data_IF_717186003238
#
_entry.id   IF_717186003238
#
_cell.length_a   1.000
_cell.length_b   1.000
_cell.length_c   1.000
_cell.angle_alpha   90.00
_cell.angle_beta   90.00
_cell.angle_gamma   90.00
#
_symmetry.space_group_name_H-M   'P 1'
#
loop_
_entity.id
_entity.type
_entity.pdbx_description
1 polymer ?
#
# COMPACT_ATOMS: atom_id res chain seq x y z
N UNK A 1 4.12 -4.21 -14.05
CA UNK A 1 3.92 -5.14 -12.71
C UNK A 1 4.19 -4.80 -11.36
N UNK A 2 3.42 -5.28 -10.61
CA UNK A 2 3.20 -4.81 -9.60
C UNK A 2 3.78 -5.76 -8.36
N UNK A 3 5.17 -5.37 -7.94
CA UNK A 3 5.58 -5.74 -6.94
C UNK A 3 5.97 -5.57 -5.42
N UNK A 4 6.02 -6.27 -4.14
CA UNK A 4 5.72 -5.51 -2.54
C UNK A 4 7.09 -5.89 -1.92
N UNK A 5 7.86 -5.06 -1.85
CA UNK A 5 9.73 -5.27 -0.89
C UNK A 5 9.25 -4.56 -0.11
N UNK A 6 10.20 -4.97 0.99
CA UNK A 6 11.40 -4.45 2.31
C UNK A 6 11.99 -2.95 1.55
N UNK A 7 11.32 -2.34 2.93
CA UNK A 7 12.01 -0.89 2.59
C UNK A 7 13.07 -0.84 3.15
N UNK A 8 13.78 -1.29 4.06
CA UNK A 8 15.86 -1.74 4.15
C UNK A 8 16.29 -2.01 2.70
N UNK A 9 15.55 -2.69 1.98
CA UNK A 9 16.09 -3.20 0.63
C UNK A 9 16.15 -1.77 -0.35
N UNK A 10 15.65 -0.86 0.14
CA UNK A 10 15.97 0.06 -1.03
C UNK A 10 16.93 1.11 -0.60
N UNK A 11 17.72 0.90 -1.75
CA UNK A 11 18.90 1.76 -1.73
C UNK A 11 19.16 3.42 -2.38
N UNK A 12 18.42 3.36 -3.64
CA UNK A 12 18.05 4.42 -4.20
C UNK A 12 16.64 4.45 -4.85
N UNK A 13 16.21 5.52 -4.21
CA UNK A 13 14.41 5.91 -4.53
C UNK A 13 14.43 6.36 -5.79
N UNK A 14 13.51 5.84 -6.52
CA UNK A 14 13.34 6.28 -8.07
C UNK A 14 11.69 6.57 -8.16
N UNK A 15 11.26 7.07 -8.67
CA UNK A 15 10.36 7.24 -9.35
C UNK A 15 8.74 6.35 -9.10
N UNK A 16 9.43 5.00 -9.30
CA UNK A 16 8.87 3.54 -9.69
C UNK A 16 8.29 2.79 -8.38
N UNK A 17 9.43 3.47 -7.25
CA UNK A 17 9.23 2.56 -5.99
C UNK A 17 8.63 3.58 -4.77
N UNK A 18 7.31 3.15 -4.20
CA UNK A 18 6.35 3.51 -3.81
C UNK A 18 6.16 3.68 -2.19
N UNK A 19 6.92 3.96 -1.26
CA UNK A 19 6.61 4.25 0.34
C UNK A 19 5.22 4.09 0.47
N UNK A 20 4.38 2.83 1.06
CA UNK A 20 2.84 2.55 1.28
C UNK A 20 2.78 2.50 2.88
N UNK A 21 3.83 2.68 4.02
CA UNK A 21 3.79 2.77 5.06
C UNK A 21 3.29 3.51 6.08
N UNK A 22 3.56 3.13 7.59
CA UNK A 22 3.14 4.62 8.29
C UNK A 22 4.58 5.91 8.18
N UNK A 23 3.78 6.98 9.00
CA UNK A 23 4.95 7.48 8.88
C UNK A 23 6.16 7.23 10.04
N UNK A 24 7.52 7.63 9.56
CA UNK A 24 8.36 6.90 11.02
C UNK A 24 9.11 8.48 11.18
N UNK A 25 9.64 8.74 12.13
CA UNK A 25 10.67 9.37 12.56
C UNK A 25 12.15 9.70 11.97
N UNK A 26 12.36 8.05 11.09
CA UNK A 26 13.86 8.33 10.99
C UNK A 26 13.24 7.85 9.11
N UNK A 27 14.05 8.06 8.35
CA UNK A 27 14.09 7.77 6.85
C UNK A 27 13.89 9.05 5.74
N UNK A 28 13.91 9.16 5.12
CA UNK A 28 13.61 9.79 3.82
C UNK A 28 12.54 11.06 3.44
N UNK A 29 12.07 11.96 3.24
CA UNK A 29 10.83 12.49 3.15
C UNK A 29 9.70 12.68 3.42
N UNK A 30 9.84 10.85 2.51
CA UNK A 30 8.83 9.96 2.02
C UNK A 30 8.01 9.13 3.16
N UNK A 31 9.01 8.93 3.57
CA UNK A 31 8.79 7.95 4.97
C UNK A 31 8.14 8.67 6.19
N UNK A 32 9.01 10.11 6.18
CA UNK A 32 8.64 10.78 7.25
C UNK A 32 7.01 11.28 7.42
N UNK A 33 6.69 11.80 6.19
CA UNK A 33 5.13 12.03 5.82
C UNK A 33 4.31 10.28 6.19
N UNK A 34 4.68 9.39 5.61
CA UNK A 34 4.22 7.72 5.48
C UNK A 34 3.04 8.52 4.56
N UNK A 35 2.31 7.32 4.23
CA UNK A 35 0.94 6.94 2.99
C UNK A 35 0.08 7.22 4.05
N UNK A 36 -0.85 7.60 2.73
CA UNK A 36 -2.67 7.73 3.00
C UNK A 36 -2.76 5.81 3.05
N UNK A 37 -2.52 5.23 2.49
CA UNK A 37 -3.00 3.91 2.64
C UNK A 37 -1.76 3.12 3.50
N UNK A 38 -1.14 4.18 4.43
CA UNK A 38 -0.84 3.53 5.63
C UNK A 38 -1.60 2.30 6.57
N UNK A 39 -1.36 1.25 7.04
CA UNK A 39 -2.50 0.27 7.97
C UNK A 39 -2.56 1.06 9.28
N UNK A 40 -4.41 1.54 9.20
CA UNK A 40 -4.32 2.09 10.37
C UNK A 40 -4.41 0.94 11.73
N UNK A 41 -4.56 -0.03 11.75
CA UNK A 41 -4.56 -1.09 12.56
C UNK A 41 -3.44 -1.94 12.71
N UNK A 42 -2.70 -2.14 14.47
CA UNK A 42 -1.53 -2.17 14.85
C UNK A 42 -1.40 -3.75 15.37
N UNK A 43 -0.65 -4.35 14.75
CA UNK A 43 -0.60 -5.71 15.29
C UNK A 43 -0.29 -5.45 17.02
N UNK A 44 -0.68 -6.65 17.56
CA UNK A 44 -0.63 -6.65 19.29
C UNK A 44 -1.99 -5.68 19.75
N UNK A 45 -2.20 -4.58 19.18
CA UNK A 45 -3.16 -3.77 19.68
C UNK A 45 -4.85 -4.34 18.98
N UNK A 46 -4.75 -4.65 17.88
CA UNK A 46 -5.97 -4.54 17.18
C UNK A 46 -5.93 -6.00 16.38
N UNK A 47 -5.27 -7.09 17.47
CA UNK A 47 -5.06 -8.31 16.68
C UNK A 47 -3.97 -8.69 16.61
N UNK A 48 -3.80 -10.22 15.67
CA UNK A 48 -2.53 -10.90 15.60
C UNK A 48 -2.54 -10.61 13.60
N UNK A 49 -1.39 -10.80 13.02
CA UNK A 49 -1.04 -9.99 12.10
C UNK A 49 -2.06 -10.51 11.30
N UNK A 50 -2.50 -11.27 10.54
CA UNK A 50 -3.66 -11.90 10.12
C UNK A 50 -3.98 -11.21 9.75
N UNK A 51 -4.90 -10.63 11.19
CA UNK A 51 -6.26 -10.50 11.68
C UNK A 51 -6.29 -8.91 10.89
N UNK A 52 -5.12 -8.30 11.51
CA UNK A 52 -5.07 -6.79 11.28
C UNK A 52 -4.68 -6.46 9.41
N UNK A 53 -4.27 -7.66 8.91
CA UNK A 53 -4.16 -7.53 7.36
C UNK A 53 -5.56 -7.53 6.83
N UNK A 54 -6.44 -8.69 7.29
CA UNK A 54 -7.78 -8.78 7.19
C UNK A 54 -8.62 -7.47 7.67
N UNK A 55 -8.74 -7.16 8.56
CA UNK A 55 -9.21 -5.72 8.76
C UNK A 55 -8.79 -4.76 7.87
N UNK A 56 -7.77 -4.44 7.39
CA UNK A 56 -6.99 -3.52 6.37
C UNK A 56 -7.73 -3.67 5.01
N UNK A 57 -7.93 -5.27 4.85
CA UNK A 57 -8.83 -5.78 3.60
C UNK A 57 -9.99 -5.06 3.47
N UNK A 58 -10.52 -5.23 4.31
CA UNK A 58 -12.15 -4.85 4.61
C UNK A 58 -12.04 -3.08 4.60
N UNK A 59 -11.25 -2.62 5.44
CA UNK A 59 -11.37 -0.92 5.42
C UNK A 59 -10.95 0.00 4.14
N UNK A 60 -9.73 -0.91 3.78
CA UNK A 60 -9.32 -0.71 2.18
C UNK A 60 -11.03 -0.55 1.20
N UNK A 61 -11.31 -1.85 1.11
CA UNK A 61 -12.72 -1.94 0.69
C UNK A 61 -13.51 -0.69 0.82
N UNK A 62 -14.58 -1.04 1.90
CA UNK A 62 -14.59 0.20 2.82
C UNK A 62 -14.59 1.56 2.01
N UNK A 63 -13.69 2.24 2.00
CA UNK A 63 -13.02 3.80 1.87
C UNK A 63 -13.13 3.52 0.34
N UNK A 64 -12.41 2.83 -0.90
CA UNK A 64 -12.93 2.46 -1.87
C UNK A 64 -14.49 2.85 -2.61
N UNK A 65 -15.42 2.47 -1.65
CA UNK A 65 -16.62 2.34 -1.86
C UNK A 65 -17.47 3.72 -1.46
N UNK A 66 -16.33 4.67 -0.79
CA UNK A 66 -17.38 5.85 -0.40
C UNK A 66 -16.82 7.29 -1.32
N UNK A 67 -17.89 7.84 -1.39
CA UNK A 67 -17.65 9.24 -2.30
C UNK A 67 -16.11 10.03 -1.51
N UNK A 68 -15.50 10.93 -2.49
CA UNK A 68 -14.36 11.84 -2.10
C UNK A 68 -13.97 11.02 -1.03
N UNK A 69 -12.95 9.67 -1.14
CA UNK A 69 -11.77 9.36 -0.07
C UNK A 69 -10.83 9.55 -0.63
N UNK A 70 -10.29 10.10 0.21
CA UNK A 70 -8.50 10.60 0.11
C UNK A 70 -7.85 8.93 -0.22
N UNK A 71 -7.83 8.11 0.42
CA UNK A 71 -7.64 6.64 0.45
C UNK A 71 -7.78 5.96 -1.05
N UNK A 72 -9.24 6.52 -1.83
CA UNK A 72 -9.19 5.79 -2.76
C UNK A 72 -8.91 6.47 -4.01
N UNK A 73 -9.15 8.21 -3.65
CA UNK A 73 -8.03 9.21 -4.53
C UNK A 73 -6.45 8.61 -4.84
N UNK A 74 -5.54 8.15 -3.35
CA UNK A 74 -4.00 7.74 -3.48
C UNK A 74 -4.39 6.04 -4.18
N UNK A 75 -5.29 5.67 -4.16
CA UNK A 75 -5.14 4.14 -4.43
C UNK A 75 -5.30 4.85 -6.41
N UNK A 76 -6.53 5.26 -6.92
CA UNK A 76 -6.36 5.49 -8.30
C UNK A 76 -5.19 6.34 -8.98
N UNK A 77 -4.06 6.93 -8.11
CA UNK A 77 -3.22 7.41 -8.07
C UNK A 77 -2.14 6.34 -8.72
N UNK A 78 -2.20 5.61 -7.91
CA UNK A 78 -1.23 4.54 -8.14
C UNK A 78 -1.66 3.54 -9.15
N UNK A 79 -2.73 3.44 -9.68
CA UNK A 79 -3.20 2.82 -10.73
C UNK A 79 -2.82 3.17 -11.83
N UNK A 80 -3.07 4.85 -11.87
CA UNK A 80 -2.76 5.19 -13.12
C UNK A 80 -0.83 5.17 -13.23
N UNK A 81 -0.32 5.57 -12.51
CA UNK A 81 1.40 4.96 -12.38
C UNK A 81 1.32 3.87 -12.90
N UNK A 82 1.08 2.78 -11.83
CA UNK A 82 0.95 1.05 -12.54
C UNK A 82 0.21 0.74 -14.27
N UNK A 83 -0.72 1.54 -14.72
CA UNK A 83 -0.70 1.89 -16.37
C UNK A 83 0.70 2.37 -16.92
N UNK A 84 1.15 3.51 -16.57
CA UNK A 84 2.06 4.13 -17.07
C UNK A 84 3.61 3.41 -17.64
N UNK A 85 3.97 2.82 -16.11
CA UNK A 85 5.24 2.16 -15.84
C UNK A 85 5.09 0.92 -15.90
N UNK A 86 6.20 0.18 -16.73
CA UNK A 86 6.17 -1.15 -16.75
C UNK A 86 6.19 -1.77 -15.34
N UNK A 87 6.97 -1.11 -14.32
CA UNK A 87 7.14 -1.77 -13.01
C UNK A 87 6.66 -0.69 -12.00
N UNK A 88 6.08 -0.88 -10.87
CA UNK A 88 5.94 -0.22 -9.67
C UNK A 88 5.69 -1.23 -8.46
N UNK A 89 7.20 -0.81 -7.43
CA UNK A 89 7.21 -1.92 -6.18
C UNK A 89 6.56 -0.80 -4.83
N UNK A 90 6.03 -1.73 -4.68
CA UNK A 90 5.05 -1.04 -3.20
C UNK A 90 5.87 -1.28 -1.87
N UNK A 91 6.50 -0.26 -0.84
CA UNK A 91 7.25 -1.01 -0.17
C UNK A 91 6.98 -0.26 0.90
N UNK A 92 7.26 -1.48 2.12
CA UNK A 92 6.73 -1.01 3.53
C UNK A 92 7.93 -2.01 4.56
N UNK A 93 7.67 -1.86 6.01
CA UNK A 93 8.58 -2.23 7.11
C UNK A 93 8.08 -3.97 7.16
N UNK A 94 7.08 -3.74 6.50
CA UNK A 94 6.84 -5.43 7.53
C UNK A 94 6.99 -6.96 6.35
N UNK A 95 6.92 -6.75 5.28
CA UNK A 95 7.61 -8.27 4.33
C UNK A 95 8.86 -8.12 5.02
N UNK A 96 9.37 -9.21 4.56
CA UNK A 96 8.23 -10.16 3.95
C UNK A 96 7.15 -11.35 4.53
N UNK A 97 7.00 -10.67 5.99
CA UNK A 97 5.88 -11.26 6.55
C UNK A 97 4.86 -10.47 5.79
N UNK A 98 3.21 -11.30 6.01
CA UNK A 98 2.16 -10.87 5.52
C UNK A 98 1.77 -9.23 5.56
N UNK A 99 2.00 -8.67 4.81
CA UNK A 99 2.03 -6.98 4.64
C UNK A 99 0.43 -6.49 3.93
N UNK A 100 0.58 -5.51 4.22
CA UNK A 100 -0.75 -4.76 3.86
C UNK A 100 -0.47 -4.02 2.45
N UNK A 101 0.58 -4.15 1.79
CA UNK A 101 1.06 -3.86 0.85
C UNK A 101 0.78 -4.83 -0.54
N UNK A 102 0.77 -6.02 0.44
CA UNK A 102 0.50 -7.14 -0.57
C UNK A 102 -1.64 -7.14 -0.69
N UNK A 103 -2.11 -6.29 0.23
CA UNK A 103 -3.68 -6.17 -0.28
C UNK A 103 -4.10 -4.84 -1.40
N UNK A 104 -2.73 -3.56 -1.51
CA UNK A 104 -3.04 -2.70 -1.71
C UNK A 104 -2.68 -3.15 -3.22
N UNK A 105 -1.40 -3.42 -3.33
CA UNK A 105 -0.71 -4.45 -5.00
C UNK A 105 -2.29 -5.28 -5.81
N UNK A 106 -2.89 -5.92 -4.77
CA UNK A 106 -4.01 -6.60 -5.51
C UNK A 106 -5.56 -6.06 -5.48
N UNK A 107 -5.44 -4.85 -4.87
CA UNK A 107 -6.80 -3.76 -5.06
C UNK A 107 -6.28 -3.03 -6.86
N UNK A 108 -5.06 -2.93 -6.66
CA UNK A 108 -4.22 -1.98 -8.00
C UNK A 108 -4.54 -2.91 -8.99
N UNK A 109 -4.18 -4.45 -9.06
CA UNK A 109 -4.61 -5.42 -9.93
C UNK A 109 -5.69 -5.70 -10.18
N UNK A 110 -6.45 -5.55 -9.82
CA UNK A 110 -8.08 -5.32 -10.03
C UNK A 110 -8.77 -4.32 -10.55
N UNK A 111 -8.15 -3.13 -10.59
CA UNK A 111 -8.38 -1.87 -11.24
C UNK A 111 -8.04 -1.77 -12.64
N UNK A 112 -6.73 -2.52 -12.98
CA UNK A 112 -5.86 -2.01 -14.11
C UNK A 112 -6.75 -3.27 -14.82
N UNK A 113 -6.45 -4.43 -14.85
CA UNK A 113 -7.23 -5.48 -15.35
C UNK A 113 -8.82 -5.24 -15.48
N UNK A 114 -9.43 -4.52 -14.90
CA UNK A 114 -10.85 -4.36 -15.06
C UNK A 114 -11.55 -5.65 -14.65
N UNK A 115 -11.15 -6.62 -14.31
CA UNK A 115 -12.03 -8.44 -13.90
C UNK A 115 -12.30 -7.87 -12.69
N UNK A 116 -13.78 -7.70 -12.69
CA UNK A 116 -15.34 -7.87 -11.65
C UNK A 116 -15.04 -9.48 -11.57
N UNK A 117 -14.13 -9.97 -10.84
CA UNK A 117 -14.99 -11.59 -10.32
C UNK A 117 -15.09 -11.77 -9.15
#
# INVERSE_FOLDING_TARGET
MIKVGNVKQVRDWVSSIVYVGRPMKSGCEQIRKGSILGNPFRVGRDGTRTQVIEKYRKWLWGECQREHSAVKDELMRLVEIAKAEKTIVLVCWCDPLPCHASVIKRAIEFYVTGERR
#
